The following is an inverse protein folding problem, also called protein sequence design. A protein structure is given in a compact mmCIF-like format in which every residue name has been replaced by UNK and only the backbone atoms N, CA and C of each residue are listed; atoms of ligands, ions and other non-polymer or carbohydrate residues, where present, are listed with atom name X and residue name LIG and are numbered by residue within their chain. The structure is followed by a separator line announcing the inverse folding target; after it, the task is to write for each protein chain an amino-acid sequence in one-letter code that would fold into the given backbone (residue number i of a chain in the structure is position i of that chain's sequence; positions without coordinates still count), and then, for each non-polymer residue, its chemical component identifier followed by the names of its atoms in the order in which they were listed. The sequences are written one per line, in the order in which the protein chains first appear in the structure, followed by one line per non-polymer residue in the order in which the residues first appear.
data_IF_305634299606
#
_entry.id   IF_305634299606
#
_cell.length_a   1.000
_cell.length_b   1.000
_cell.length_c   1.000
_cell.angle_alpha   90.00
_cell.angle_beta   90.00
_cell.angle_gamma   90.00
#
_symmetry.space_group_name_H-M   'P 1'
#
loop_
_entity.id
_entity.type
_entity.pdbx_description
1 polymer ?
#
# COMPACT_ATOMS: atom_id res chain seq x y z
N UNK A 1 -11.63 22.74 0.98
CA UNK A 1 -11.30 21.41 1.38
C UNK A 1 -12.86 20.72 1.57
N UNK A 2 -13.39 20.13 1.07
CA UNK A 2 -14.50 19.12 1.23
C UNK A 2 -14.41 18.74 2.85
N UNK A 3 -15.22 18.26 3.62
CA UNK A 3 -15.36 17.55 4.28
C UNK A 3 -15.16 16.28 4.44
N UNK A 4 -14.55 15.44 4.98
CA UNK A 4 -14.18 13.59 4.86
C UNK A 4 -15.32 13.29 4.99
N UNK A 5 -15.79 12.23 4.14
CA UNK A 5 -16.89 11.68 4.34
C UNK A 5 -17.20 11.06 5.26
N UNK A 6 -18.80 10.71 5.92
CA UNK A 6 -18.49 10.07 6.77
C UNK A 6 -18.22 8.60 6.48
N UNK A 7 -17.79 7.97 7.81
CA UNK A 7 -17.61 6.46 7.79
C UNK A 7 -18.39 5.56 7.05
N UNK A 8 -18.42 4.62 6.65
CA UNK A 8 -19.43 3.76 5.81
C UNK A 8 -18.74 2.39 6.68
N UNK A 9 -20.04 1.95 8.11
CA UNK A 9 -19.91 1.03 8.76
C UNK A 9 -20.81 -0.32 7.94
N UNK A 10 -20.01 -1.85 7.78
CA UNK A 10 -20.97 -2.42 7.07
C UNK A 10 -20.17 -3.63 7.92
N UNK A 11 -21.56 -4.32 8.42
CA UNK A 11 -21.11 -6.03 9.33
C UNK A 11 -19.79 -5.79 10.00
N UNK A 12 -18.79 -6.29 9.60
CA UNK A 12 -17.54 -6.79 10.80
C UNK A 12 -16.67 -5.35 10.61
N UNK A 13 -16.92 -4.40 9.16
CA UNK A 13 -16.07 -3.66 9.00
C UNK A 13 -16.81 -2.34 8.93
N UNK A 14 -15.61 -1.48 9.01
CA UNK A 14 -15.77 0.22 8.79
C UNK A 14 -14.48 0.86 8.00
N UNK A 15 -15.36 1.37 6.29
CA UNK A 15 -14.38 1.80 5.47
C UNK A 15 -14.63 3.48 6.01
N UNK A 16 -13.47 3.89 5.76
CA UNK A 16 -13.33 5.78 5.67
C UNK A 16 -12.62 6.20 4.63
N UNK A 17 -13.33 6.24 3.34
CA UNK A 17 -12.88 6.79 2.03
C UNK A 17 -12.25 8.55 2.41
N UNK A 18 -11.31 8.56 1.51
CA UNK A 18 -10.25 10.05 1.88
C UNK A 18 -10.99 11.15 1.68
N UNK A 19 -11.93 10.95 0.41
CA UNK A 19 -12.88 12.46 0.04
C UNK A 19 -13.88 12.00 -0.70
N UNK A 20 -15.13 12.60 -1.50
CA UNK A 20 -16.09 12.62 -1.34
C UNK A 20 -15.74 11.90 -2.91
N UNK A 21 -14.99 11.92 -3.58
CA UNK A 21 -14.41 10.97 -4.93
C UNK A 21 -14.28 9.71 -4.49
N UNK A 22 -13.39 9.57 -3.49
CA UNK A 22 -13.41 7.98 -3.00
C UNK A 22 -14.46 7.43 -2.59
N UNK A 23 -15.36 8.23 -2.14
CA UNK A 23 -16.77 7.26 -1.42
C UNK A 23 -17.35 6.75 -2.45
N UNK A 24 -17.77 7.94 -3.54
CA UNK A 24 -18.20 7.76 -4.68
C UNK A 24 -17.34 6.17 -6.22
N UNK A 25 -16.18 6.39 -5.53
CA UNK A 25 -15.68 5.04 -6.16
C UNK A 25 -16.23 3.69 -5.34
N UNK A 26 -15.92 3.77 -4.07
CA UNK A 26 -16.73 2.82 -3.23
C UNK A 26 -17.34 2.47 -3.30
N UNK A 27 -18.55 3.50 -3.40
CA UNK A 27 -19.85 2.95 -3.81
C UNK A 27 -20.17 1.55 -5.09
N UNK A 28 -19.56 2.08 -5.97
CA UNK A 28 -19.16 0.98 -7.59
C UNK A 28 -18.84 -0.29 -6.89
N UNK A 29 -17.58 -0.54 -6.00
CA UNK A 29 -17.92 -1.63 -5.75
C UNK A 29 -17.00 -2.84 -6.64
N UNK A 30 -16.32 -2.43 -7.33
CA UNK A 30 -15.64 -2.95 -8.99
C UNK A 30 -14.08 -3.61 -8.62
N UNK A 31 -13.20 -2.63 -7.36
CA UNK A 31 -12.19 -3.24 -7.30
C UNK A 31 -11.44 -2.45 -6.05
N UNK A 32 -10.59 -3.28 -5.21
CA UNK A 32 -9.95 -3.21 -4.19
C UNK A 32 -8.46 -3.61 -4.10
N UNK A 33 -7.54 -2.76 -3.89
CA UNK A 33 -6.35 -3.31 -4.34
C UNK A 33 -5.68 -3.32 -2.41
N UNK A 34 -5.21 -4.11 -1.98
CA UNK A 34 -4.82 -4.03 -0.54
C UNK A 34 -3.04 -4.51 -0.41
N UNK A 35 -2.51 -3.37 -0.07
CA UNK A 35 -0.88 -3.45 -0.04
C UNK A 35 -0.83 -4.23 1.36
N UNK A 36 -0.01 -5.13 1.58
CA UNK A 36 0.19 -5.76 3.34
C UNK A 36 2.04 -5.52 3.30
N UNK A 37 2.02 -5.29 4.37
CA UNK A 37 3.24 -4.78 4.46
C UNK A 37 4.39 -5.93 5.76
N UNK A 38 5.43 -6.19 5.78
CA UNK A 38 6.08 -7.01 6.06
C UNK A 38 6.49 -6.69 7.54
N UNK A 39 5.96 -7.20 8.62
CA UNK A 39 6.66 -7.34 10.02
C UNK A 39 5.39 -6.37 10.56
N UNK A 40 4.48 -6.21 10.32
CA UNK A 40 3.24 -5.32 10.80
C UNK A 40 2.28 -6.55 11.34
N UNK A 41 1.92 -6.15 12.63
CA UNK A 41 1.00 -7.04 13.46
C UNK A 41 -0.26 -6.95 13.04
N UNK A 42 -0.47 -5.97 12.26
CA UNK A 42 -1.91 -6.46 11.48
C UNK A 42 -2.24 -7.28 10.65
N UNK A 43 -1.18 -7.96 9.85
CA UNK A 43 -1.33 -8.49 9.10
C UNK A 43 -1.15 -10.04 9.07
N UNK A 44 -2.19 -10.57 10.56
CA UNK A 44 -1.98 -12.14 10.81
C UNK A 44 -3.21 -12.80 10.28
N UNK A 45 -2.71 -14.09 10.01
CA UNK A 45 -4.09 -14.89 9.64
C UNK A 45 -5.47 -14.81 9.64
N UNK A 46 -5.77 -14.71 10.70
CA UNK A 46 -6.92 -14.93 11.15
C UNK A 46 -8.06 -13.17 10.88
N UNK A 47 -6.93 -12.38 10.89
CA UNK A 47 -7.36 -10.75 10.37
C UNK A 47 -7.75 -10.61 9.04
N UNK A 48 -6.78 -11.11 8.55
CA UNK A 48 -6.86 -11.22 7.08
C UNK A 48 -7.74 -12.16 6.07
N UNK A 49 -8.25 -13.34 7.00
CA UNK A 49 -8.87 -14.04 6.89
C UNK A 49 -10.48 -13.40 6.74
N UNK A 50 -11.14 -12.59 7.96
CA UNK A 50 -11.93 -12.10 8.62
C UNK A 50 -12.11 -10.68 7.14
N UNK A 51 -11.11 -10.00 7.14
CA UNK A 51 -11.26 -8.81 5.83
C UNK A 51 -10.99 -9.35 4.57
N UNK A 52 -10.55 -10.88 3.99
CA UNK A 52 -10.89 -10.99 2.75
C UNK A 52 -12.25 -11.66 2.37
N UNK A 53 -13.16 -12.10 3.66
CA UNK A 53 -14.26 -12.56 3.35
C UNK A 53 -15.05 -11.89 3.26
N UNK A 54 -15.17 -10.82 3.90
CA UNK A 54 -15.77 -9.45 3.99
C UNK A 54 -15.75 -9.16 2.97
N UNK A 55 -14.04 -8.48 2.33
CA UNK A 55 -14.44 -8.08 1.36
C UNK A 55 -14.81 -8.63 -0.31
N UNK A 56 -15.29 -9.72 -0.15
CA UNK A 56 -15.49 -10.85 -1.21
C UNK A 56 -17.34 -10.65 -1.10
N UNK A 57 -17.77 -10.26 -0.22
CA UNK A 57 -19.14 -9.91 -0.71
C UNK A 57 -19.86 -8.41 -0.76
N UNK A 58 -18.51 -7.36 -1.15
CA UNK A 58 -18.48 -5.98 -0.89
C UNK A 58 -17.67 -5.46 -1.84
N UNK A 59 -16.97 -6.74 -3.11
CA UNK A 59 -16.34 -5.93 -3.90
C UNK A 59 -16.26 -6.79 -5.43
N UNK A 60 -16.33 -6.59 -6.79
CA UNK A 60 -16.27 -7.41 -7.14
C UNK A 60 -14.75 -8.56 -8.09
N UNK A 61 -13.90 -7.85 -7.32
CA UNK A 61 -12.50 -8.06 -7.44
C UNK A 61 -11.38 -7.80 -6.67
N UNK A 62 -10.47 -8.66 -5.69
CA UNK A 62 -9.70 -8.30 -4.32
C UNK A 62 -8.43 -8.76 -5.45
N UNK A 63 -7.19 -7.17 -4.84
CA UNK A 63 -5.85 -7.73 -5.67
C UNK A 63 -5.15 -7.19 -4.22
N UNK A 64 -4.36 -8.15 -3.77
CA UNK A 64 -3.96 -8.39 -2.83
C UNK A 64 -2.00 -8.15 -3.35
N UNK A 65 -1.35 -6.93 -2.88
CA UNK A 65 0.26 -6.73 -3.11
C UNK A 65 0.82 -6.90 -1.86
N UNK A 66 1.95 -7.87 -2.36
CA UNK A 66 3.55 -7.53 -1.74
C UNK A 66 4.25 -6.91 -2.36
N UNK A 67 4.84 -6.29 -1.05
CA UNK A 67 6.06 -5.51 -1.84
C UNK A 67 7.54 -5.86 -1.51
N UNK A 68 7.38 -7.12 -2.70
CA UNK A 68 8.78 -8.07 -2.56
C UNK A 68 9.76 -7.27 -2.91
N UNK A 69 10.06 -6.88 -4.46
CA UNK A 69 11.19 -5.81 -4.60
C UNK A 69 11.49 -4.75 -3.70
N UNK A 70 11.21 -4.28 -3.12
CA UNK A 70 10.99 -3.04 -2.42
C UNK A 70 11.55 -2.85 -1.26
N UNK A 71 11.69 -4.65 -0.29
CA UNK A 71 12.13 -4.57 1.25
C UNK A 71 13.08 -4.64 1.31
N UNK A 72 14.06 -4.81 0.38
CA UNK A 72 15.41 -4.80 0.64
C UNK A 72 16.34 -3.68 0.78
N UNK A 73 15.38 -2.47 0.04
CA UNK A 73 15.94 -1.30 0.34
C UNK A 73 15.94 -0.28 1.60
N UNK A 74 15.25 -0.96 2.72
CA UNK A 74 14.95 -1.07 4.17
C UNK A 74 16.46 -1.56 4.90
N UNK A 75 16.49 -2.69 4.47
CA UNK A 75 17.68 -3.11 5.38
C UNK A 75 18.91 -2.68 4.82
N UNK A 76 18.48 -2.28 3.66
CA UNK A 76 20.45 -1.57 3.08
C UNK A 76 20.14 -0.13 3.44
N UNK A 77 19.40 0.91 3.77
CA UNK A 77 19.14 1.77 4.71
C UNK A 77 19.78 1.37 6.83
N UNK A 78 19.56 0.01 6.64
CA UNK A 78 19.86 0.10 7.92
C UNK A 78 21.81 -0.33 8.09
N UNK A 79 22.03 -0.77 7.10
CA UNK A 79 23.39 -0.54 6.77
C UNK A 79 23.85 -2.07 6.60
N UNK A 80 22.79 -2.87 6.31
CA UNK A 80 23.32 -4.46 6.28
C UNK A 80 23.72 -4.50 4.52
N UNK A 81 25.40 -5.60 4.60
CA UNK A 81 25.78 -5.96 3.41
C UNK A 81 24.25 -6.89 2.17
N UNK A 82 25.05 -6.39 0.88
CA UNK A 82 23.91 -6.41 -0.08
C UNK A 82 23.22 -7.81 -0.29
N UNK A 83 24.07 -9.06 0.11
CA UNK A 83 23.53 -10.52 0.30
C UNK A 83 22.72 -10.60 1.24
N UNK A 84 23.81 -10.19 2.66
CA UNK A 84 22.40 -10.32 3.90
C UNK A 84 20.89 -9.51 3.75
N UNK A 85 20.62 -8.35 3.18
CA UNK A 85 19.54 -7.66 3.08
C UNK A 85 19.18 -8.40 1.94
N UNK A 86 18.86 -9.11 0.45
CA UNK A 86 18.34 -9.62 0.04
C UNK A 86 17.67 -10.92 0.69
N UNK A 87 18.70 -11.51 1.42
CA UNK A 87 18.71 -13.22 2.44
C UNK A 87 17.24 -12.59 3.17
N UNK A 88 17.58 -11.54 4.01
CA UNK A 88 16.48 -11.07 4.63
C UNK A 88 15.26 -10.79 4.86
N UNK A 89 15.19 -9.56 3.79
CA UNK A 89 13.63 -9.30 2.85
C UNK A 89 13.44 -10.47 1.82
N UNK A 90 14.09 -11.45 1.48
CA UNK A 90 13.18 -12.67 1.04
C UNK A 90 12.74 -13.41 1.90
N UNK A 91 13.53 -14.01 3.42
CA UNK A 91 12.74 -14.73 4.03
C UNK A 91 11.87 -14.15 5.04
N UNK A 92 11.37 -12.52 4.78
CA UNK A 92 10.35 -12.08 5.58
C UNK A 92 8.92 -11.94 4.53
N UNK A 93 9.71 -11.69 3.51
CA UNK A 93 8.08 -11.71 2.04
C UNK A 93 7.92 -13.03 2.30
N UNK A 94 8.84 -14.62 2.09
CA UNK A 94 8.18 -15.83 2.00
C UNK A 94 7.50 -16.32 3.02
N UNK A 95 7.55 -15.31 4.51
CA UNK A 95 6.67 -15.58 5.50
C UNK A 95 5.09 -14.78 5.21
N UNK A 96 5.41 -13.48 5.04
CA UNK A 96 4.21 -12.48 4.60
C UNK A 96 3.48 -13.27 3.39
N UNK A 97 3.97 -13.74 2.46
CA UNK A 97 3.19 -14.43 1.55
C UNK A 97 2.40 -15.81 1.62
N UNK A 98 2.96 -16.33 2.58
CA UNK A 98 2.24 -17.66 3.67
C UNK A 98 1.23 -17.41 4.51
N UNK A 99 1.60 -16.65 5.16
CA UNK A 99 -0.08 -15.79 5.69
C UNK A 99 -0.98 -15.63 4.99
N UNK A 100 -0.64 -14.48 3.87
CA UNK A 100 -1.61 -14.40 2.88
C UNK A 100 -2.39 -15.65 2.07
N UNK A 101 -1.40 -16.42 2.02
CA UNK A 101 -2.44 -17.62 0.91
C UNK A 101 -2.97 -18.61 2.14
N UNK A 102 -2.59 -18.67 3.61
CA UNK A 102 -3.71 -18.70 4.51
C UNK A 102 -4.76 -18.31 4.94
N UNK A 103 -4.50 -17.45 4.42
CA UNK A 103 -5.49 -16.16 5.23
C UNK A 103 -6.47 -16.44 3.87
N UNK A 104 -6.52 -16.25 2.44
CA UNK A 104 -7.09 -16.66 1.38
C UNK A 104 -7.77 -17.79 1.46
N UNK A 105 -7.24 -19.27 2.06
CA UNK A 105 -7.20 -20.67 2.26
C UNK A 105 -8.89 -20.75 3.10
N UNK A 106 -8.45 -19.69 4.33
CA UNK A 106 -9.41 -19.71 5.75
C UNK A 106 -10.31 -18.80 5.09
N UNK A 107 -10.40 -18.31 3.95
CA UNK A 107 -11.67 -17.24 3.93
C UNK A 107 -12.39 -18.02 2.58
N UNK A 108 -12.09 -19.25 2.58
CA UNK A 108 -12.40 -20.24 0.98
C UNK A 108 -11.91 -19.81 -0.18
N UNK A 109 -10.97 -19.59 -0.14
CA UNK A 109 -10.29 -19.19 -1.48
C UNK A 109 -9.69 -17.95 -2.25
N UNK A 110 -9.14 -17.13 -3.33
CA UNK A 110 -9.71 -16.46 -3.82
C UNK A 110 -10.75 -16.86 -5.03
N UNK A 111 -11.33 -16.09 -5.14
CA UNK A 111 -12.52 -16.04 -6.40
C UNK A 111 -11.99 -15.83 -8.07
N UNK A 112 -12.06 -16.67 -8.97
CA UNK A 112 -12.21 -16.03 -10.38
C UNK A 112 -11.67 -14.56 -10.87
N UNK A 113 -10.73 -13.86 -10.89
CA UNK A 113 -10.26 -12.57 -10.99
C UNK A 113 -9.73 -11.86 -9.84
N UNK A 114 -9.90 -12.42 -8.39
CA UNK A 114 -8.92 -11.55 -7.09
C UNK A 114 -7.29 -12.47 -7.63
N UNK A 115 -6.69 -11.35 -6.97
CA UNK A 115 -4.81 -11.47 -7.05
C UNK A 115 -4.14 -11.66 -5.99
N UNK A 116 -3.59 -12.33 -5.50
CA UNK A 116 -2.33 -12.83 -5.07
C UNK A 116 -0.88 -12.10 -5.77
N UNK A 117 -0.82 -10.76 -5.35
CA UNK A 117 0.39 -10.10 -6.44
C UNK A 117 1.73 -9.98 -5.39
N UNK A 118 3.02 -10.63 -6.00
CA UNK A 118 4.23 -10.08 -5.88
C UNK A 118 4.60 -8.72 -6.57
N UNK A 119 5.18 -7.54 -6.15
CA UNK A 119 5.13 -6.26 -6.38
C UNK A 119 6.26 -6.35 -7.59
N UNK A 120 7.22 -6.98 -7.91
CA UNK A 120 8.29 -7.52 -8.96
C UNK A 120 7.50 -7.95 -10.04
N UNK A 121 6.00 -8.66 -9.62
CA UNK A 121 5.36 -9.29 -11.03
C UNK A 121 5.09 -8.15 -11.81
N UNK A 122 4.76 -6.59 -11.13
CA UNK A 122 3.60 -5.56 -11.82
C UNK A 122 4.50 -4.87 -12.00
N UNK A 123 6.01 -4.90 -11.31
CA UNK A 123 6.95 -3.56 -11.66
C UNK A 123 7.43 -3.24 -13.03
N UNK A 124 7.19 -4.36 -14.15
CA UNK A 124 7.23 -4.16 -15.63
C UNK A 124 6.21 -4.23 -16.30
N UNK A 125 5.11 -3.22 -15.74
CA UNK A 125 4.23 -2.91 -16.62
C UNK A 125 4.48 -1.50 -16.83
N UNK A 126 4.00 -1.19 -17.70
CA UNK A 126 4.08 0.00 -18.49
C UNK A 126 3.82 1.07 -17.42
N UNK A 127 2.55 1.24 -17.10
CA UNK A 127 1.56 2.11 -16.28
C UNK A 127 2.51 1.92 -14.90
N UNK A 128 2.74 0.83 -14.82
CA UNK A 128 3.76 1.20 -13.27
C UNK A 128 4.52 1.73 -13.40
N UNK A 129 5.83 2.11 -14.72
CA UNK A 129 7.42 2.14 -14.70
C UNK A 129 6.59 3.59 -14.87
N UNK A 130 5.45 4.40 -15.85
CA UNK A 130 5.48 5.62 -16.22
C UNK A 130 5.17 6.36 -14.70
N UNK A 131 4.05 5.78 -13.98
CA UNK A 131 3.93 6.39 -12.35
C UNK A 131 5.22 6.40 -11.52
N UNK A 132 6.14 5.72 -11.67
CA UNK A 132 6.88 5.52 -10.77
C UNK A 132 8.07 6.59 -11.27
N UNK A 133 8.19 6.84 -12.77
CA UNK A 133 9.33 7.82 -12.89
C UNK A 133 8.45 8.95 -12.59
N UNK A 134 7.09 9.23 -12.25
CA UNK A 134 6.21 10.49 -11.55
C UNK A 134 6.71 11.06 -10.66
N UNK A 135 6.53 9.64 -9.33
CA UNK A 135 6.59 10.10 -8.29
C UNK A 135 8.09 10.43 -7.93
N UNK A 136 9.14 9.64 -8.77
CA UNK A 136 10.93 10.33 -8.55
C UNK A 136 10.82 11.50 -9.16
N UNK A 137 10.28 12.09 -9.88
CA UNK A 137 10.24 13.55 -10.48
C UNK A 137 9.90 14.81 -9.26
N UNK A 138 8.36 14.03 -8.95
CA UNK A 138 7.63 14.91 -7.58
C UNK A 138 8.77 14.66 -6.56
N UNK A 139 8.82 13.20 -6.03
CA UNK A 139 9.82 13.74 -4.77
C UNK A 139 11.04 14.10 -4.70
N UNK A 140 11.49 15.21 -5.89
CA UNK A 140 13.04 15.78 -6.18
C UNK A 140 12.42 17.39 -6.19
N UNK A 141 11.16 17.39 -6.45
CA UNK A 141 10.83 18.91 -6.93
C UNK A 141 9.58 19.31 -5.72
N UNK A 142 8.63 18.31 -4.91
CA UNK A 142 8.14 18.65 -3.86
C UNK A 142 8.63 18.59 -2.72
N UNK A 143 8.25 19.61 -1.85
CA UNK A 143 9.43 19.63 -0.40
C UNK A 143 8.37 19.12 0.14
N UNK A 144 7.18 19.40 -0.07
CA UNK A 144 5.96 18.57 1.08
C UNK A 144 5.95 17.21 1.10
N UNK A 145 5.91 16.18 -0.07
CA UNK A 145 6.12 15.19 -0.45
C UNK A 145 7.36 14.07 -0.26
N UNK A 146 8.32 15.19 -0.18
CA UNK A 146 10.20 14.36 0.56
C UNK A 146 9.73 14.88 2.11
N UNK A 147 9.54 15.87 2.67
CA UNK A 147 9.25 16.00 3.99
C UNK A 147 8.33 14.76 4.49
N UNK A 148 7.46 14.35 4.04
CA UNK A 148 6.71 13.26 4.60
C UNK A 148 7.05 12.26 4.35
N UNK A 149 7.57 12.20 3.23
CA UNK A 149 8.15 10.65 2.34
C UNK A 149 9.44 10.28 4.18
N UNK A 150 10.42 11.33 3.98
CA UNK A 150 11.33 11.30 4.61
C UNK A 150 10.85 11.01 6.69
N UNK A 151 10.08 11.38 6.65
CA UNK A 151 9.59 11.05 8.20
C UNK A 151 9.35 10.12 8.22
N UNK A 152 7.97 9.25 7.38
CA UNK A 152 7.83 7.78 7.34
C UNK A 152 8.95 6.98 7.21
N UNK A 153 10.16 7.28 6.18
CA UNK A 153 11.27 6.54 6.03
C UNK A 153 12.02 6.50 7.63
N UNK A 154 12.31 7.45 8.24
CA UNK A 154 12.85 7.52 9.52
C UNK A 154 11.96 6.63 10.71
N UNK A 155 10.15 6.42 10.35
CA UNK A 155 9.52 6.01 11.62
C UNK A 155 9.87 4.26 10.90
N UNK A 156 9.96 4.17 9.70
CA UNK A 156 10.07 2.44 9.64
C UNK A 156 11.67 1.95 9.57
N UNK A 157 12.47 2.87 9.83
CA UNK A 157 13.81 2.29 10.49
C UNK A 157 13.73 2.16 12.12
N UNK A 158 13.04 3.04 12.51
CA UNK A 158 12.63 3.06 14.34
C UNK A 158 12.21 1.58 14.49
N UNK A 159 11.46 1.37 13.91
CA UNK A 159 10.69 0.45 14.17
C UNK A 159 11.26 -0.88 13.61
N UNK A 160 11.99 -0.89 12.72
CA UNK A 160 13.02 -2.24 12.53
C UNK A 160 14.43 -2.15 13.24
N UNK A 161 14.40 -1.31 14.11
CA UNK A 161 15.33 -1.75 15.27
C UNK A 161 16.45 -0.53 15.34
N UNK A 162 16.42 0.51 14.35
CA UNK A 162 17.56 1.63 13.69
C UNK A 162 17.28 2.59 15.51
N UNK A 163 18.56 2.87 15.99
CA UNK A 163 18.19 3.64 17.07
C UNK A 163 19.39 4.62 17.14
N UNK A 164 19.59 5.00 15.87
CA UNK A 164 20.46 6.37 16.05
C UNK A 164 19.63 7.49 15.21
N UNK A 165 19.90 8.84 14.96
CA UNK A 165 19.48 9.40 13.71
C UNK A 165 19.71 8.96 12.09
N UNK A 166 18.99 8.68 11.56
CA UNK A 166 19.44 8.13 10.31
C UNK A 166 19.98 9.27 9.43
N UNK A 167 21.22 9.24 8.26
CA UNK A 167 21.41 9.91 7.48
C UNK A 167 20.86 10.59 6.39
N UNK A 168 20.98 11.45 5.62
CA UNK A 168 19.81 11.59 4.68
C UNK A 168 19.87 10.54 3.34
N UNK A 169 21.09 9.81 3.26
CA UNK A 169 21.66 9.00 2.43
C UNK A 169 20.60 7.64 2.53
N UNK A 170 20.71 7.47 4.07
CA UNK A 170 19.98 6.25 4.54
C UNK A 170 18.60 6.64 4.72
N UNK A 171 18.05 7.92 4.84
CA UNK A 171 16.45 8.31 4.71
C UNK A 171 15.89 7.94 3.13
N UNK A 172 16.81 8.44 1.96
CA UNK A 172 16.50 8.27 1.11
C UNK A 172 16.46 7.00 0.20
N UNK A 173 17.87 6.15 0.72
CA UNK A 173 17.63 4.96 0.85
C UNK A 173 16.12 4.11 0.76
N UNK A 174 15.93 4.45 2.19
CA UNK A 174 14.47 4.28 3.13
C UNK A 174 13.50 3.96 1.77
N UNK A 175 13.36 5.68 1.50
CA UNK A 175 12.34 5.67 0.89
C UNK A 175 11.85 5.43 -0.57
N UNK A 176 13.20 4.35 -0.87
CA UNK A 176 12.91 3.87 -2.21
C UNK A 176 11.85 2.67 -1.84
N UNK A 177 11.44 2.14 -0.71
CA UNK A 177 10.30 1.41 -0.19
C UNK A 177 8.98 2.08 -0.62
N UNK A 178 8.98 3.22 0.11
CA UNK A 178 7.93 4.03 -0.67
C UNK A 178 7.47 4.73 -1.41
N UNK A 179 8.63 4.75 -2.50
CA UNK A 179 8.67 5.26 -4.28
C UNK A 179 7.67 4.06 -4.56
N UNK A 180 8.14 2.80 -4.34
CA UNK A 180 7.75 1.61 -4.91
C UNK A 180 6.41 1.08 -4.77
N UNK A 181 5.52 1.61 -3.49
CA UNK A 181 4.33 1.39 -3.70
C UNK A 181 3.84 2.61 -3.77
N UNK A 182 4.22 3.92 -3.79
CA UNK A 182 3.39 4.87 -4.90
C UNK A 182 2.58 4.84 -6.28
N UNK A 183 3.02 4.13 -7.16
CA UNK A 183 2.03 3.70 -8.46
C UNK A 183 0.58 3.05 -7.91
N UNK A 184 0.91 2.46 -6.90
CA UNK A 184 -0.57 1.62 -6.52
C UNK A 184 -1.47 2.65 -5.53
N UNK A 185 -0.91 4.20 -5.18
CA UNK A 185 -2.02 4.95 -4.58
C UNK A 185 -2.34 5.28 -5.63
N UNK A 186 -1.65 6.17 -6.92
CA UNK A 186 -2.24 6.50 -8.12
C UNK A 186 -2.84 6.03 -9.35
N UNK A 187 -2.90 5.06 -9.47
CA UNK A 187 -3.03 4.85 -10.54
C UNK A 187 -3.36 2.42 -10.80
N UNK A 188 -3.94 2.38 -9.33
CA UNK A 188 -4.19 0.74 -9.51
C UNK A 188 -5.37 -0.08 -10.67
N UNK A 189 -6.21 1.04 -10.57
CA UNK A 189 -7.12 1.04 -11.45
C UNK A 189 -6.75 0.62 -13.11
N UNK A 190 -5.89 1.26 -13.33
CA UNK A 190 -4.72 1.14 -14.55
C UNK A 190 -3.66 -0.03 -14.78
N UNK A 191 -3.25 -0.70 -13.97
CA UNK A 191 -2.38 -1.25 -13.33
C UNK A 191 -3.02 -2.43 -13.61
N UNK A 192 -3.87 -2.36 -12.67
CA UNK A 192 -4.78 -3.77 -12.83
C UNK A 192 -5.61 -4.18 -14.02
N UNK A 193 -6.07 -3.31 -14.97
CA UNK A 193 -6.84 -2.83 -15.99
C UNK A 193 -8.29 -3.16 -15.20
N UNK A 194 -8.84 -2.25 -14.76
CA UNK A 194 -9.70 -2.32 -13.95
C UNK A 194 -10.68 -0.77 -14.11
N UNK A 195 -11.81 -0.62 -14.18
CA UNK A 195 -12.73 0.82 -14.64
C UNK A 195 -12.31 1.26 -12.93
N UNK A 196 -12.45 1.16 -11.93
CA UNK A 196 -11.95 1.77 -10.81
C UNK A 196 -11.47 1.54 -9.77
N UNK A 197 -10.52 1.68 -9.01
CA UNK A 197 -10.10 0.73 -7.64
C UNK A 197 -10.17 1.59 -6.21
N UNK A 198 -10.13 0.81 -5.47
CA UNK A 198 -9.85 1.67 -4.13
C UNK A 198 -8.63 0.88 -3.62
N UNK A 199 -7.32 1.72 -3.03
CA UNK A 199 -6.60 1.28 -1.99
C UNK A 199 -6.71 1.16 -0.49
N UNK A 200 -6.72 0.27 0.24
CA UNK A 200 -6.98 0.53 1.33
C UNK A 200 -6.06 -0.20 2.05
N UNK A 201 -5.87 0.55 3.13
CA UNK A 201 -5.17 0.15 4.29
C UNK A 201 -5.75 0.42 6.01
N UNK A 202 -4.92 0.07 6.76
CA UNK A 202 -5.67 -0.32 7.68
C UNK A 202 -5.67 0.62 8.73
N UNK A 203 -4.91 2.27 8.97
CA UNK A 203 -4.44 3.24 9.52
C UNK A 203 -4.37 4.23 8.29
N UNK A 204 -4.59 5.91 8.50
CA UNK A 204 -4.16 6.48 7.70
C UNK A 204 -2.78 6.83 7.37
N UNK A 205 -2.36 7.00 6.39
CA UNK A 205 -0.97 7.09 5.87
C UNK A 205 -0.88 8.72 5.11
N UNK A 206 0.17 9.36 6.18
CA UNK A 206 0.38 10.74 5.78
C UNK A 206 0.96 10.68 4.39
N UNK A 207 1.28 10.03 3.70
CA UNK A 207 1.51 10.36 2.17
C UNK A 207 0.21 10.18 1.46
N UNK A 208 -0.97 9.36 1.86
CA UNK A 208 -2.37 9.56 1.17
C UNK A 208 -2.70 10.44 1.14
N UNK A 209 -2.19 11.11 2.42
CA UNK A 209 -3.09 12.64 2.81
C UNK A 209 -2.49 13.60 1.75
N UNK A 210 -1.19 13.70 1.79
CA UNK A 210 -0.75 14.54 1.12
C UNK A 210 -1.03 14.15 -0.73
N UNK A 211 -0.94 13.17 -1.05
CA UNK A 211 -1.90 12.67 -2.29
C UNK A 211 -3.32 13.04 -2.69
N UNK A 212 -3.70 12.86 -1.91
CA UNK A 212 -5.22 12.52 -2.40
C UNK A 212 -5.93 14.24 -1.72
N UNK A 213 -5.35 15.00 -0.85
CA UNK A 213 -5.77 16.19 -0.63
C UNK A 213 -5.66 17.12 -1.54
N UNK A 214 -4.39 16.82 -2.28
CA UNK A 214 -3.93 17.86 -3.82
C UNK A 214 -2.87 18.60 -3.27
N UNK A 215 -2.47 18.21 -2.14
CA UNK A 215 -1.35 19.24 -1.56
C UNK A 215 0.45 18.54 -2.00
N UNK A 216 0.03 17.56 -2.95
CA UNK A 216 1.81 17.29 -3.28
C UNK A 216 1.87 17.78 -4.83
N UNK A 217 2.82 17.47 -5.82
CA UNK A 217 2.66 17.40 -7.39
C UNK A 217 2.44 16.21 -7.93
N UNK A 218 1.83 15.34 -6.77
CA UNK A 218 1.39 13.97 -7.77
C UNK A 218 -0.33 14.00 -7.91
N UNK A 219 -1.30 13.51 -8.45
CA UNK A 219 -2.71 12.99 -9.18
C UNK A 219 -2.71 11.89 -8.98
N UNK A 220 -3.58 11.15 -8.01
CA UNK A 220 -4.29 10.31 -8.76
C UNK A 220 -5.09 10.10 -9.59
N UNK A 221 -5.17 9.08 -10.78
CA UNK A 221 -6.35 8.94 -11.72
C UNK A 221 -7.37 9.15 -11.06
N UNK A 222 -8.62 9.96 -12.04
CA UNK A 222 -10.15 9.93 -11.00
C UNK A 222 -10.73 8.90 -11.05
N UNK A 223 -10.33 7.62 -11.83
CA UNK A 223 -10.29 6.32 -11.61
C UNK A 223 -9.97 5.63 -9.84
N UNK A 224 -8.99 6.37 -9.64
CA UNK A 224 -8.28 5.76 -8.23
C UNK A 224 -9.09 6.59 -6.91
N UNK A 225 -8.83 5.60 -5.59
CA UNK A 225 -9.78 6.17 -4.70
C UNK A 225 -8.51 5.43 -3.50
N UNK A 226 -8.44 6.24 -2.17
CA UNK A 226 -7.96 5.95 -1.15
C UNK A 226 -9.02 5.68 -0.13
N UNK A 227 -8.84 4.92 1.06
CA UNK A 227 -9.93 4.62 2.20
C UNK A 227 -9.10 3.77 3.22
N UNK A 228 -9.54 3.64 4.50
CA UNK A 228 -8.90 3.60 5.33
C UNK A 228 -9.84 2.39 5.83
N UNK A 229 -9.67 0.59 6.47
CA UNK A 229 -10.39 0.27 6.56
C UNK A 229 -9.94 -0.39 8.25
N UNK A 230 -10.93 -1.00 8.60
CA UNK A 230 -10.82 -0.97 10.16
C UNK A 230 -12.26 -2.35 10.49
N UNK A 231 -11.37 -3.20 11.32
CA UNK A 231 -12.83 -3.74 11.95
C UNK A 231 -13.92 -2.68 12.89
N UNK A 232 -14.73 -2.98 12.87
CA UNK A 232 -16.25 -2.52 13.20
C UNK A 232 -16.12 -2.45 14.89
N UNK A 233 -15.80 -2.15 15.30
CA UNK A 233 -15.96 -1.76 16.77
C UNK A 233 -17.05 -2.39 17.65
#
# INVERSE_FOLDING_TARGET
MSAAPEPDRRGAFTVEPFTEESRLIWERREHVVFGVSPGNSYFQVPRMAELFGWLRGESDRIDVVIPDSALVHTYLALGYEERRAERKARAEINVLRNRVSRAWEEAGGPRPGDGLNLMSELEDGEVYRARLAECERALREDEVLWGTSAEMSREVLALKGYRGTASDEQVERAMRYLLAELPFFLASSEIFDVPTSVNFYHRKLPLAEVVFSGASLLRASPRQAYATIRPAG
#
